data_IF_664419819703
#
_entry.id   IF_664419819703
#
_cell.length_a   1.000
_cell.length_b   1.000
_cell.length_c   1.000
_cell.angle_alpha   90.00
_cell.angle_beta   90.00
_cell.angle_gamma   90.00
#
_symmetry.space_group_name_H-M   'P 1'
#
loop_
_entity.id
_entity.type
_entity.pdbx_description
1 polymer ?
#
# COMPACT_ATOMS: atom_id res chain seq x y z
N UNK A 1 10.23 -15.64 -6.71
CA UNK A 1 10.79 -14.42 -6.58
C UNK A 1 11.17 -13.59 -5.54
N UNK A 2 9.79 -13.19 -4.78
CA UNK A 2 9.91 -12.72 -3.30
C UNK A 2 9.87 -13.94 -2.65
N UNK A 3 10.71 -14.40 -1.51
CA UNK A 3 10.18 -14.80 -0.30
C UNK A 3 10.55 -14.43 0.74
N UNK A 4 9.45 -14.72 1.70
CA UNK A 4 9.70 -14.76 3.47
C UNK A 4 9.66 -16.21 4.25
N UNK A 5 10.80 -16.59 4.91
CA UNK A 5 10.63 -17.76 5.58
C UNK A 5 10.97 -17.17 7.28
N UNK A 6 9.82 -17.82 7.73
CA UNK A 6 9.81 -17.36 9.15
C UNK A 6 9.98 -16.04 9.85
N UNK A 7 10.04 -15.08 9.28
CA UNK A 7 10.32 -13.74 9.58
C UNK A 7 9.50 -13.47 10.42
N UNK A 8 10.15 -12.51 11.35
CA UNK A 8 9.94 -12.43 13.19
C UNK A 8 10.19 -10.77 13.26
N UNK A 9 9.92 -10.06 13.82
CA UNK A 9 10.47 -8.71 13.84
C UNK A 9 9.81 -8.34 15.34
N UNK A 10 10.83 -8.28 16.35
CA UNK A 10 10.40 -7.09 17.78
C UNK A 10 11.01 -5.90 17.54
N UNK A 11 9.97 -4.71 17.95
CA UNK A 11 10.28 -3.40 18.18
C UNK A 11 10.14 -3.77 20.01
N UNK A 12 11.11 -3.02 20.50
CA UNK A 12 11.31 -3.10 21.93
C UNK A 12 10.39 -4.65 22.34
N UNK A 13 9.31 -4.37 23.35
CA UNK A 13 8.48 -5.09 23.87
C UNK A 13 7.01 -5.76 22.83
N UNK A 14 7.38 -4.87 21.37
CA UNK A 14 5.66 -5.15 20.64
C UNK A 14 6.62 -5.80 19.20
N UNK A 15 5.95 -6.96 18.83
CA UNK A 15 6.24 -8.43 17.78
C UNK A 15 5.32 -7.59 17.00
N UNK A 16 5.54 -7.39 16.10
CA UNK A 16 5.40 -6.51 14.84
C UNK A 16 5.06 -7.39 13.40
N UNK A 17 5.80 -8.25 13.16
CA UNK A 17 5.86 -9.79 12.66
C UNK A 17 6.31 -11.06 13.50
N UNK A 18 5.27 -11.86 13.41
CA UNK A 18 5.45 -13.45 13.91
C UNK A 18 5.41 -14.74 13.28
N UNK A 19 6.63 -15.14 12.66
CA UNK A 19 6.36 -16.37 11.84
C UNK A 19 5.79 -16.01 10.44
N UNK A 20 6.02 -14.95 9.93
CA UNK A 20 5.48 -14.77 8.34
C UNK A 20 6.18 -15.69 7.40
N UNK A 21 5.77 -16.46 6.88
CA UNK A 21 6.37 -16.97 5.22
C UNK A 21 4.86 -16.74 4.54
N UNK A 22 5.83 -16.55 3.36
CA UNK A 22 5.06 -16.61 1.92
C UNK A 22 5.86 -16.36 0.58
N UNK A 23 5.40 -16.38 -0.49
CA UNK A 23 5.90 -16.88 -1.38
C UNK A 23 5.27 -15.86 -2.46
N UNK A 24 6.06 -15.19 -3.68
CA UNK A 24 5.72 -14.18 -4.76
C UNK A 24 6.15 -14.81 -6.19
N UNK A 25 5.76 -15.14 -6.90
CA UNK A 25 5.76 -15.78 -8.17
C UNK A 25 5.94 -14.32 -9.36
N UNK A 26 6.86 -14.64 -10.63
CA UNK A 26 7.20 -14.01 -11.58
C UNK A 26 6.06 -13.42 -12.18
N UNK A 27 5.69 -12.80 -12.93
CA UNK A 27 4.62 -12.64 -13.95
C UNK A 27 3.31 -12.38 -13.30
N UNK A 28 2.88 -12.44 -12.09
CA UNK A 28 2.49 -11.97 -10.96
C UNK A 28 2.00 -11.14 -10.24
N UNK A 29 0.51 -10.12 -9.74
CA UNK A 29 0.02 -9.82 -8.74
C UNK A 29 -0.13 -10.44 -7.44
N UNK A 30 0.56 -9.85 -6.45
CA UNK A 30 -0.07 -10.51 -5.25
C UNK A 30 -0.66 -9.27 -4.28
N UNK A 31 -1.62 -9.45 -3.77
CA UNK A 31 -2.11 -8.18 -3.00
C UNK A 31 -1.98 -8.96 -1.28
N UNK A 32 -1.17 -8.42 -0.45
CA UNK A 32 -0.66 -8.36 0.68
C UNK A 32 -1.73 -7.55 1.60
N UNK A 33 -2.80 -8.33 2.29
CA UNK A 33 -3.88 -7.33 2.70
C UNK A 33 -4.05 -7.73 4.15
N UNK A 34 -4.66 -6.34 4.89
CA UNK A 34 -4.35 -6.70 6.26
C UNK A 34 -4.74 -5.39 6.82
N UNK A 35 -5.47 -5.39 7.94
CA UNK A 35 -6.36 -3.87 8.68
C UNK A 35 -4.62 -2.96 8.98
N UNK A 36 -5.13 -1.88 9.25
CA UNK A 36 -3.51 -0.85 9.86
C UNK A 36 -3.30 -1.23 11.04
N UNK A 37 -1.42 -0.86 11.23
CA UNK A 37 -0.80 -2.19 12.09
C UNK A 37 -0.73 -3.70 12.23
N UNK A 38 -0.59 -4.07 10.76
CA UNK A 38 -0.99 -5.78 11.09
C UNK A 38 0.31 -5.92 10.41
N UNK A 39 1.03 -5.21 10.45
CA UNK A 39 2.47 -5.28 10.30
C UNK A 39 3.01 -4.93 8.51
N UNK A 40 2.52 -4.66 7.49
CA UNK A 40 2.58 -4.77 6.11
C UNK A 40 3.37 -4.13 5.92
N UNK A 41 3.83 -2.67 6.49
CA UNK A 41 4.70 -2.13 5.77
C UNK A 41 5.83 -2.42 7.17
N UNK A 42 5.88 -2.98 7.77
CA UNK A 42 7.45 -3.73 8.41
C UNK A 42 7.83 -5.37 8.04
N UNK A 43 6.78 -5.65 7.09
CA UNK A 43 7.29 -6.65 5.64
C UNK A 43 7.77 -6.28 5.30
N UNK A 44 7.28 -5.31 4.35
CA UNK A 44 8.01 -4.74 3.11
C UNK A 44 9.78 -3.97 3.56
N UNK A 45 9.52 -3.08 4.82
CA UNK A 45 10.69 -2.26 4.83
C UNK A 45 11.84 -3.49 4.77
N UNK A 46 11.47 -4.72 5.64
CA UNK A 46 12.53 -6.25 5.59
C UNK A 46 12.86 -6.54 4.27
N UNK A 47 12.05 -6.57 3.90
CA UNK A 47 12.27 -6.98 2.04
C UNK A 47 13.10 -6.28 1.61
N UNK A 48 13.01 -4.86 1.48
CA UNK A 48 13.62 -3.66 0.78
C UNK A 48 15.06 -3.31 1.82
N UNK A 49 15.16 -3.85 3.08
CA UNK A 49 16.43 -3.84 3.60
C UNK A 49 16.59 -2.76 4.62
N UNK A 50 15.50 -2.20 4.98
CA UNK A 50 15.23 -0.31 5.55
C UNK A 50 15.06 -1.45 6.96
N UNK A 51 14.90 -2.62 7.16
CA UNK A 51 14.57 -3.15 8.87
C UNK A 51 15.43 -4.40 8.81
N UNK A 52 15.93 -4.06 9.53
CA UNK A 52 16.46 -6.15 10.02
C UNK A 52 15.57 -6.91 10.86
N UNK A 53 14.91 -7.95 10.28
CA UNK A 53 14.04 -9.50 10.86
C UNK A 53 14.71 -9.26 12.31
N UNK A 54 14.23 -10.00 13.34
CA UNK A 54 14.41 -10.10 14.57
C UNK A 54 15.29 -11.67 14.01
N UNK A 55 14.39 -12.55 13.19
CA UNK A 55 14.52 -14.23 13.35
C UNK A 55 14.10 -14.08 11.78
N UNK A 56 14.50 -15.16 10.79
CA UNK A 56 14.12 -15.64 9.58
C UNK A 56 14.53 -14.56 8.61
N UNK A 57 14.36 -14.95 7.32
CA UNK A 57 14.84 -14.55 6.15
C UNK A 57 14.00 -13.69 5.42
N UNK A 58 14.25 -12.46 4.25
CA UNK A 58 13.27 -12.47 3.05
C UNK A 58 14.04 -11.78 2.36
N UNK A 59 14.12 -12.39 0.90
CA UNK A 59 14.92 -12.52 0.17
C UNK A 59 14.14 -11.79 -1.30
N UNK A 60 14.57 -11.71 -2.53
CA UNK A 60 14.43 -10.70 -3.69
C UNK A 60 15.06 -11.50 -4.76
N UNK A 61 14.59 -12.42 -5.73
CA UNK A 61 15.70 -13.30 -6.99
C UNK A 61 16.52 -13.78 -5.91
N UNK A 62 16.38 -14.75 -5.41
CA UNK A 62 16.95 -15.29 -4.39
C UNK A 62 18.35 -14.74 -3.61
N UNK A 63 18.05 -13.43 -3.30
CA UNK A 63 19.41 -12.71 -2.46
C UNK A 63 18.41 -11.18 -1.10
N UNK A 64 19.37 -11.68 -0.08
CA UNK A 64 18.73 -10.52 0.47
C UNK A 64 19.19 -9.14 -0.09
N UNK A 65 18.45 -8.05 0.21
CA UNK A 65 18.29 -7.00 -0.76
C UNK A 65 19.88 -6.34 -0.32
N UNK A 66 20.36 -6.40 0.73
CA UNK A 66 21.41 -5.30 1.11
C UNK A 66 22.68 -6.12 -0.12
N UNK A 67 22.44 -7.64 -0.23
CA UNK A 67 23.78 -8.16 -1.17
C UNK A 67 23.77 -8.04 -2.54
N UNK A 68 22.35 -7.31 -2.91
CA UNK A 68 22.30 -7.18 -4.58
C UNK A 68 23.14 -6.11 -4.85
N UNK A 69 23.92 -6.54 -6.11
CA UNK A 69 25.19 -5.07 -6.39
C UNK A 69 24.31 -3.65 -6.37
N UNK A 70 22.89 -3.66 -7.42
CA UNK A 70 22.47 -2.30 -7.76
C UNK A 70 21.06 -2.47 -7.55
N UNK A 71 20.48 -2.81 -6.77
CA UNK A 71 19.12 -3.50 -6.58
C UNK A 71 17.56 -2.60 -7.02
N UNK A 72 18.15 -1.46 -7.05
CA UNK A 72 17.21 -0.05 -7.85
C UNK A 72 16.95 -0.39 -9.15
N UNK A 73 18.35 -0.92 -10.20
CA UNK A 73 17.34 -1.27 -11.08
C UNK A 73 16.45 -2.78 -11.56
N UNK A 74 16.43 -3.55 -10.31
CA UNK A 74 16.00 -4.81 -10.85
C UNK A 74 14.56 -5.22 -9.61
N UNK A 75 14.67 -4.36 -8.57
CA UNK A 75 13.83 -3.76 -7.46
C UNK A 75 12.99 -2.58 -7.61
N UNK A 76 11.90 -2.36 -8.05
CA UNK A 76 11.33 -0.97 -8.36
C UNK A 76 10.84 -0.85 -6.37
N UNK A 77 10.78 -0.11 -6.02
CA UNK A 77 9.64 -0.29 -4.57
C UNK A 77 8.95 1.67 -4.34
N UNK A 78 7.85 1.78 -4.04
CA UNK A 78 6.98 2.95 -3.18
C UNK A 78 6.69 1.99 -2.23
N UNK A 79 7.42 2.95 -1.09
CA UNK A 79 7.05 2.76 0.66
C UNK A 79 6.62 3.95 1.09
N UNK A 80 6.62 4.77 0.64
CA UNK A 80 6.11 5.80 1.33
C UNK A 80 6.07 7.52 -0.29
N UNK A 81 5.09 7.65 -0.65
CA UNK A 81 5.02 8.68 -1.43
C UNK A 81 4.95 9.99 -0.92
N UNK A 82 4.68 10.22 0.34
CA UNK A 82 5.12 11.47 0.83
C UNK A 82 7.00 11.88 1.08
N UNK A 83 7.42 10.85 0.87
CA UNK A 83 8.79 10.89 1.23
C UNK A 83 9.84 12.08 0.85
N UNK A 84 9.46 12.62 0.06
CA UNK A 84 10.50 13.47 -1.01
C UNK A 84 10.27 14.89 -0.77
N UNK A 85 11.08 15.65 -1.02
CA UNK A 85 11.43 16.87 -0.49
C UNK A 85 10.38 18.30 -1.32
N UNK A 86 10.23 18.70 -0.96
CA UNK A 86 8.57 19.17 -1.48
C UNK A 86 9.15 20.65 -2.55
N UNK A 87 10.37 21.18 -2.38
CA UNK A 87 11.15 21.97 -2.77
C UNK A 87 11.37 21.56 -3.88
N UNK A 88 11.71 20.19 -4.56
CA UNK A 88 12.21 19.78 -5.93
C UNK A 88 10.84 19.88 -6.62
N UNK A 89 11.42 19.72 -8.15
CA UNK A 89 10.28 19.04 -9.34
C UNK A 89 10.14 17.81 -8.92
N UNK A 90 9.00 17.21 -9.54
CA UNK A 90 9.20 16.17 -10.23
C UNK A 90 10.17 15.53 -10.80
N UNK A 91 10.41 16.49 -12.45
CA UNK A 91 11.16 16.45 -13.15
C UNK A 91 12.83 15.76 -12.54
N UNK A 92 12.91 16.69 -11.65
CA UNK A 92 14.52 16.67 -10.81
C UNK A 92 14.50 15.48 -10.18
N UNK A 93 13.53 15.17 -8.90
CA UNK A 93 13.37 13.83 -8.53
C UNK A 93 13.74 12.51 -9.31
N UNK A 94 13.05 12.34 -10.73
CA UNK A 94 13.32 11.59 -11.23
C UNK A 94 15.02 11.50 -12.18
N UNK A 95 15.24 12.69 -12.51
CA UNK A 95 16.50 12.92 -12.92
C UNK A 95 17.56 12.25 -12.04
N UNK A 96 17.71 12.85 -10.75
CA UNK A 96 18.39 11.77 -9.93
C UNK A 96 18.41 10.92 -9.61
N UNK A 97 17.13 10.25 -9.56
CA UNK A 97 16.92 8.53 -9.55
C UNK A 97 17.70 7.87 -10.66
N UNK A 98 17.20 8.52 -12.02
CA UNK A 98 18.29 7.55 -12.89
C UNK A 98 19.82 8.03 -13.15
N UNK A 99 20.40 9.04 -12.40
CA UNK A 99 21.73 8.84 -12.42
C UNK A 99 22.52 8.77 -11.58
N UNK A 100 21.22 8.07 -10.23
CA UNK A 100 22.07 6.88 -9.14
C UNK A 100 22.09 6.01 -9.92
N UNK A 101 21.15 5.50 -10.91
CA UNK A 101 21.13 4.06 -11.15
C UNK A 101 21.74 4.50 -12.65
N UNK A 102 22.73 4.76 -12.82
CA UNK A 102 23.16 4.97 -13.89
C UNK A 102 22.59 5.11 -15.45
N UNK A 103 21.07 5.52 -15.23
CA UNK A 103 20.00 5.68 -16.58
C UNK A 103 20.50 6.86 -17.41
N UNK A 104 20.05 6.72 -19.09
CA UNK A 104 19.87 7.80 -19.64
C UNK A 104 18.56 8.55 -19.18
N UNK A 105 19.03 10.04 -19.56
CA UNK A 105 17.92 10.47 -19.42
C UNK A 105 16.73 10.77 -20.00
N UNK A 106 16.87 10.43 -21.05
CA UNK A 106 15.79 10.02 -21.86
C UNK A 106 14.67 8.91 -20.79
N UNK A 107 14.94 8.17 -20.35
CA UNK A 107 13.96 7.48 -19.06
C UNK A 107 12.91 8.15 -18.32
N UNK A 108 13.58 9.15 -17.94
CA UNK A 108 12.71 10.31 -17.09
C UNK A 108 11.54 10.38 -18.12
N UNK A 109 11.62 11.00 -19.37
CA UNK A 109 10.28 11.22 -20.22
C UNK A 109 9.70 9.64 -20.07
N UNK A 110 9.76 8.92 -20.50
CA UNK A 110 9.32 7.58 -20.62
C UNK A 110 8.22 7.22 -19.63
N UNK A 111 8.90 6.77 -17.95
CA UNK A 111 8.33 6.95 -17.00
C UNK A 111 6.92 8.14 -16.83
N UNK A 112 7.95 8.94 -17.22
CA UNK A 112 7.07 9.92 -16.93
C UNK A 112 5.34 9.71 -17.72
N UNK A 113 5.82 9.59 -19.21
CA UNK A 113 4.41 9.11 -20.03
C UNK A 113 3.71 7.79 -19.47
N UNK A 114 4.03 6.90 -19.17
CA UNK A 114 3.68 5.72 -18.05
C UNK A 114 3.03 5.86 -17.51
N UNK A 115 3.15 6.86 -16.42
CA UNK A 115 2.71 7.35 -15.38
C UNK A 115 1.46 8.60 -15.75
N UNK A 116 1.50 9.05 -16.56
CA UNK A 116 0.62 10.14 -17.18
C UNK A 116 0.58 11.04 -16.44
N UNK A 117 1.78 11.81 -16.04
CA UNK A 117 2.35 13.00 -15.61
C UNK A 117 3.24 13.92 -16.85
N UNK A 118 2.57 14.66 -16.96
CA UNK A 118 2.42 15.76 -18.14
C UNK A 118 4.15 16.42 -17.82
N UNK A 119 4.62 16.72 -18.98
CA UNK A 119 6.02 17.81 -19.18
C UNK A 119 5.97 18.86 -17.88
N UNK A 120 4.99 19.81 -18.22
CA UNK A 120 4.02 20.71 -17.58
C UNK A 120 4.01 20.72 -15.87
N UNK A 121 3.28 19.49 -15.81
CA UNK A 121 3.07 19.31 -14.11
C UNK A 121 4.54 18.60 -13.89
N UNK A 122 5.30 17.75 -14.17
CA UNK A 122 6.54 17.14 -14.31
C UNK A 122 7.88 18.37 -13.30
N UNK A 123 7.63 19.67 -14.00
CA UNK A 123 8.20 20.58 -13.60
C UNK A 123 7.35 21.79 -12.67
N UNK A 124 6.70 21.29 -11.72
CA UNK A 124 6.02 22.00 -10.82
C UNK A 124 6.69 20.94 -9.78
N UNK A 125 6.59 21.95 -8.51
CA UNK A 125 7.22 21.37 -7.01
C UNK A 125 6.50 20.54 -6.62
N UNK A 126 6.77 19.31 -5.69
CA UNK A 126 6.49 18.57 -5.55
C UNK A 126 5.44 18.88 -3.87
N UNK A 127 5.69 20.05 -4.00
CA UNK A 127 5.06 20.43 -2.60
C UNK A 127 3.08 21.13 -3.32
N UNK A 128 3.21 21.35 -4.45
CA UNK A 128 2.13 21.57 -5.08
C UNK A 128 1.63 20.75 -5.73
N UNK A 129 1.93 19.03 -5.54
CA UNK A 129 1.31 17.99 -5.89
C UNK A 129 -0.20 17.61 -5.47
N UNK A 130 -1.25 17.39 -5.75
CA UNK A 130 -1.79 16.67 -5.29
C UNK A 130 -1.48 15.15 -4.87
N UNK A 131 -2.27 14.50 -4.04
CA UNK A 131 -1.76 13.04 -3.52
C UNK A 131 -1.50 12.21 -4.54
N UNK A 132 -2.66 12.32 -5.32
CA UNK A 132 -2.48 11.33 -6.47
C UNK A 132 -1.36 11.72 -7.29
N UNK A 133 -1.04 13.03 -7.69
CA UNK A 133 0.48 13.17 -8.71
C UNK A 133 1.51 12.76 -7.60
N UNK A 134 1.83 13.10 -6.36
CA UNK A 134 2.73 12.24 -5.09
C UNK A 134 3.08 10.74 -5.66
N UNK A 135 1.79 9.76 -5.91
CA UNK A 135 1.48 8.49 -6.13
C UNK A 135 2.10 8.26 -7.16
N UNK A 136 1.68 9.07 -8.43
CA UNK A 136 2.36 8.36 -10.08
C UNK A 136 3.83 8.98 -9.77
N UNK A 137 4.16 9.94 -9.20
CA UNK A 137 5.80 10.49 -9.36
C UNK A 137 6.51 9.18 -8.52
N UNK A 138 5.68 8.56 -7.11
CA UNK A 138 6.27 7.89 -6.30
C UNK A 138 6.40 6.58 -7.73
N UNK A 139 5.22 5.46 -7.91
CA UNK A 139 4.96 4.71 -9.01
C UNK A 139 6.30 5.17 -10.31
N UNK A 140 6.55 6.09 -10.88
CA UNK A 140 7.21 6.41 -12.24
C UNK A 140 8.83 6.46 -11.35
N UNK A 141 9.31 6.88 -10.18
CA UNK A 141 10.29 6.61 -9.38
C UNK A 141 10.69 4.88 -9.27
N UNK A 142 9.84 4.42 -9.31
CA UNK A 142 9.96 2.99 -8.93
C UNK A 142 10.08 1.97 -10.15
N UNK A 143 9.81 2.39 -11.33
CA UNK A 143 9.94 2.13 -12.23
C UNK A 143 11.32 2.84 -13.65
N UNK A 144 11.51 3.40 -12.65
CA UNK A 144 13.09 3.88 -13.45
C UNK A 144 14.08 2.56 -14.28
N UNK A 145 14.00 1.70 -13.15
CA UNK A 145 15.34 0.43 -13.25
C UNK A 145 14.63 0.04 -14.18
N UNK A 146 13.05 -0.50 -14.99
CA UNK A 146 12.96 -1.50 -15.44
C UNK A 146 12.63 -2.51 -14.66
N UNK A 147 12.20 -2.25 -13.56
CA UNK A 147 12.42 -3.47 -12.58
C UNK A 147 11.82 -4.95 -12.86
N UNK A 148 12.28 -6.08 -12.54
CA UNK A 148 11.98 -7.57 -12.40
C UNK A 148 11.01 -7.69 -11.28
N UNK A 149 11.09 -6.93 -10.22
CA UNK A 149 10.25 -6.74 -8.96
C UNK A 149 9.86 -5.59 -8.74
N UNK A 150 8.41 -5.57 -8.52
CA UNK A 150 7.68 -4.26 -8.23
C UNK A 150 6.85 -4.31 -6.47
N UNK A 151 7.84 -3.13 -5.83
CA UNK A 151 7.35 -3.62 -4.87
C UNK A 151 6.62 -2.12 -3.97
N UNK A 152 5.05 -2.27 -3.47
CA UNK A 152 4.15 -1.08 -3.34
C UNK A 152 3.18 -0.88 -2.09
N UNK A 153 3.74 -0.29 -1.29
CA UNK A 153 2.52 0.15 -0.34
C UNK A 153 1.49 1.03 -0.33
N UNK A 154 0.62 0.42 0.00
CA UNK A 154 -0.72 1.27 -0.53
C UNK A 154 -0.61 2.07 -1.81
N UNK A 155 -0.32 1.75 -2.69
CA UNK A 155 -0.14 2.39 -3.89
C UNK A 155 -1.26 3.07 -4.35
N UNK A 156 -2.88 3.00 -4.20
CA UNK A 156 -4.21 3.52 -4.48
C UNK A 156 -4.47 4.77 -3.46
N UNK A 157 -4.03 4.85 -2.52
CA UNK A 157 -4.05 5.94 -1.69
C UNK A 157 -3.78 7.32 -2.65
N UNK A 158 -5.22 7.77 -1.87
CA UNK A 158 -5.41 9.21 -2.78
C UNK A 158 -5.25 9.62 -4.63
N UNK A 159 -5.65 8.73 -4.91
CA UNK A 159 -5.79 8.39 -6.31
C UNK A 159 -7.46 8.24 -6.44
N UNK A 160 -7.79 9.02 -7.76
CA UNK A 160 -9.42 9.24 -8.09
C UNK A 160 -9.87 8.10 -8.45
N UNK A 161 -11.04 7.48 -8.53
CA UNK A 161 -11.54 6.43 -9.44
C UNK A 161 -10.36 5.88 -10.53
N UNK A 162 -10.68 6.87 -11.52
CA UNK A 162 -10.12 7.01 -12.72
C UNK A 162 -8.17 6.84 -12.27
N UNK A 163 -7.50 7.06 -11.64
CA UNK A 163 -6.44 6.83 -11.39
C UNK A 163 -6.50 5.64 -10.63
N UNK A 164 -7.54 5.22 -9.93
CA UNK A 164 -7.53 3.52 -9.45
C UNK A 164 -7.17 2.45 -10.58
N UNK A 165 -8.11 2.83 -11.83
CA UNK A 165 -8.57 2.29 -12.90
C UNK A 165 -7.34 2.45 -13.90
N UNK A 166 -6.48 3.44 -13.63
CA UNK A 166 -5.00 3.07 -14.74
C UNK A 166 -4.57 2.71 -14.00
N UNK A 167 -4.14 2.60 -11.91
CA UNK A 167 -2.93 1.86 -11.66
C UNK A 167 -3.45 0.48 -11.73
N UNK A 168 -4.84 -0.20 -11.85
CA UNK A 168 -4.91 -1.45 -11.89
C UNK A 168 -4.24 -2.15 -13.50
N UNK A 169 -4.45 -0.93 -14.82
CA UNK A 169 -4.03 -1.59 -16.12
C UNK A 169 -2.10 -1.39 -16.03
N UNK A 170 -1.79 -0.62 -15.27
CA UNK A 170 -0.25 -0.16 -15.56
C UNK A 170 0.41 -1.91 -14.46
N UNK A 171 -0.14 -2.36 -13.65
CA UNK A 171 0.24 -3.48 -12.65
C UNK A 171 -0.15 -4.65 -13.62
N UNK A 172 -1.18 -4.64 -14.26
CA UNK A 172 -1.49 -5.90 -14.84
C UNK A 172 -0.91 -6.02 -15.90
N UNK A 173 -0.42 -5.12 -16.92
CA UNK A 173 0.65 -5.00 -17.72
C UNK A 173 2.06 -5.52 -17.72
N UNK A 174 2.84 -4.47 -16.57
CA UNK A 174 4.25 -5.01 -15.96
C UNK A 174 3.91 -6.87 -15.60
N UNK A 175 2.63 -7.01 -14.94
CA UNK A 175 2.66 -8.54 -14.94
C UNK A 175 2.97 -9.84 -15.89
N UNK A 176 2.35 -8.91 -16.52
CA UNK A 176 1.70 -10.09 -17.92
C UNK A 176 3.37 -10.02 -18.82
N UNK A 177 4.46 -8.69 -18.69
CA UNK A 177 5.56 -8.38 -19.33
C UNK A 177 6.17 -9.73 -18.48
N UNK A 178 6.15 -10.13 -17.09
CA UNK A 178 7.00 -10.95 -16.01
C UNK A 178 7.32 -10.13 -15.20
N UNK A 179 7.15 -9.25 -14.46
CA UNK A 179 7.68 -8.61 -13.03
C UNK A 179 6.39 -9.08 -12.04
N UNK A 180 7.17 -9.00 -11.22
CA UNK A 180 6.74 -9.76 -9.92
C UNK A 180 6.03 -8.56 -8.97
N UNK A 181 4.92 -8.50 -8.33
CA UNK A 181 4.29 -7.56 -8.35
C UNK A 181 3.63 -8.24 -7.11
N UNK A 182 4.07 -7.47 -5.79
CA UNK A 182 3.81 -7.47 -4.15
C UNK A 182 3.39 -5.61 -3.71
N UNK A 183 1.99 -5.68 -3.56
CA UNK A 183 1.45 -5.03 -3.26
C UNK A 183 0.73 -4.74 -1.84
N UNK A 184 0.65 -3.66 -0.82
CA UNK A 184 0.01 -3.77 0.50
C UNK A 184 -1.71 -3.04 -0.02
N UNK A 185 -2.09 -3.37 0.81
CA UNK A 185 -3.38 -2.77 1.17
C UNK A 185 -4.18 -3.00 1.89
N UNK A 186 -4.77 -1.89 2.39
CA UNK A 186 -6.17 -2.25 3.48
C UNK A 186 -8.02 -2.18 2.74
N UNK A 187 -8.11 -1.86 1.50
CA UNK A 187 -9.04 -2.01 0.60
C UNK A 187 -9.02 -3.30 -0.16
N UNK A 188 -9.67 -4.19 0.39
CA UNK A 188 -9.79 -4.81 -0.40
C UNK A 188 -10.47 -5.73 -1.70
N UNK A 189 -11.37 -4.75 -1.87
CA UNK A 189 -11.80 -4.58 -3.44
C UNK A 189 -11.55 -4.14 -4.51
N UNK A 190 -10.39 -2.81 -4.12
CA UNK A 190 -9.08 -3.08 -5.55
C UNK A 190 -8.01 -3.36 -5.53
N UNK A 191 -7.87 -4.57 -4.73
CA UNK A 191 -7.14 -5.65 -5.03
C UNK A 191 -7.79 -6.77 -5.62
N UNK A 192 -8.88 -6.99 -5.19
CA UNK A 192 -9.17 -8.41 -5.43
C UNK A 192 -9.47 -8.04 -7.23
N UNK A 193 -9.53 -6.91 -7.99
CA UNK A 193 -9.49 -6.51 -9.53
C UNK A 193 -8.27 -6.91 -10.52
N UNK A 194 -7.55 -7.05 -9.26
CA UNK A 194 -5.87 -6.75 -9.80
C UNK A 194 -4.79 -7.93 -9.65
N UNK A 195 -5.14 -8.53 -8.30
CA UNK A 195 -4.31 -9.61 -7.63
C UNK A 195 -4.75 -10.89 -8.59
N UNK A 196 -3.52 -11.68 -9.06
CA UNK A 196 -3.27 -13.27 -8.90
C UNK A 196 -3.88 -13.74 -7.54
N UNK A 197 -2.84 -13.53 -6.50
CA UNK A 197 -2.26 -14.11 -5.57
C UNK A 197 -2.71 -13.15 -4.03
N UNK A 198 -3.41 -13.54 -3.05
CA UNK A 198 -3.53 -12.93 -1.58
C UNK A 198 -2.46 -13.48 -0.64
N UNK A 199 -2.45 -12.74 -0.12
CA UNK A 199 -1.61 -13.27 1.69
C UNK A 199 -2.14 -12.18 2.02
N UNK A 200 -3.07 -12.13 3.11
CA UNK A 200 -4.04 -11.67 4.16
C UNK A 200 -2.55 -11.97 5.46
N UNK A 201 -2.59 -10.74 6.23
CA UNK A 201 -1.68 -10.85 7.62
C UNK A 201 -3.21 -10.08 8.71
N UNK A 202 -2.55 -10.72 9.79
CA UNK A 202 -3.54 -9.75 11.04
C UNK A 202 -2.73 -10.25 12.27
N UNK A 203 -2.17 -9.25 12.84
CA UNK A 203 -1.35 -8.98 14.14
C UNK A 203 0.00 -9.37 14.07
N UNK A 204 0.38 -9.21 12.98
CA UNK A 204 1.84 -9.83 12.62
C UNK A 204 1.74 -11.60 12.24
N UNK A 205 0.88 -12.11 12.00
CA UNK A 205 0.51 -13.10 11.32
C UNK A 205 -0.19 -13.65 9.75
N UNK A 206 0.40 -14.38 9.44
CA UNK A 206 -0.49 -14.57 7.89
C UNK A 206 -1.29 -15.96 8.56
N UNK A 207 -2.60 -15.09 7.96
CA UNK A 207 -4.05 -15.06 8.36
C UNK A 207 -4.10 -16.66 7.24
N UNK A 208 -4.60 -16.62 5.86
CA UNK A 208 -4.47 -17.43 5.24
C UNK A 208 -3.29 -16.66 3.42
N UNK A 209 -3.70 -17.73 3.15
CA UNK A 209 -2.83 -16.97 1.57
C UNK A 209 -3.33 -17.81 0.42
N UNK A 210 -3.56 -17.49 -1.05
CA UNK A 210 -3.87 -18.09 -2.35
C UNK A 210 -4.38 -17.73 -2.83
N UNK A 211 -4.91 -18.30 -4.14
CA UNK A 211 -5.88 -16.95 -5.10
C UNK A 211 -6.67 -16.31 -4.82
N UNK A 212 -7.39 -15.43 -5.50
CA UNK A 212 -8.68 -15.21 -5.57
C UNK A 212 -9.75 -15.90 -5.02
N UNK A 213 -9.43 -16.43 -6.30
CA UNK A 213 -10.75 -17.52 -6.49
C UNK A 213 -10.91 -18.91 -5.10
N UNK A 214 -9.51 -19.26 -4.68
CA UNK A 214 -9.48 -20.14 -3.66
C UNK A 214 -9.96 -19.61 -2.40
N UNK A 215 -9.54 -17.90 -2.01
CA UNK A 215 -10.33 -17.68 -0.94
C UNK A 215 -11.58 -16.88 -1.22
N UNK A 216 -12.30 -16.50 -2.36
CA UNK A 216 -13.38 -16.26 -2.64
C UNK A 216 -14.67 -17.14 -2.23
N UNK A 217 -14.24 -19.03 -2.14
CA UNK A 217 -14.76 -19.81 -2.42
C UNK A 217 -16.19 -19.87 -1.41
N UNK A 218 -17.61 -19.41 -2.50
CA UNK A 218 -18.48 -19.24 -1.33
C UNK A 218 -19.31 -18.12 -0.91
N UNK A 219 -18.38 -17.63 -0.69
CA UNK A 219 -18.65 -16.29 0.69
C UNK A 219 -18.25 -14.88 0.17
N UNK A 220 -17.12 -14.59 -0.48
CA UNK A 220 -16.79 -13.42 -1.33
C UNK A 220 -15.82 -13.57 -0.02
N UNK A 221 -14.53 -12.14 -1.11
CA UNK A 221 -13.40 -12.15 -0.41
C UNK A 221 -13.52 -11.52 1.06
N UNK A 222 -14.32 -10.82 0.68
CA UNK A 222 -14.52 -9.19 1.82
C UNK A 222 -14.95 -10.08 2.85
N UNK A 223 -16.30 -11.31 2.90
CA UNK A 223 -16.23 -11.90 4.34
C UNK A 223 -15.63 -12.64 4.74
N UNK A 224 -14.61 -13.57 4.12
CA UNK A 224 -13.11 -14.75 4.46
C UNK A 224 -12.66 -13.30 5.00
N UNK A 225 -11.87 -12.64 4.48
CA UNK A 225 -11.16 -10.75 5.24
C UNK A 225 -11.74 -10.72 6.61
N UNK A 226 -12.98 -10.81 6.68
CA UNK A 226 -14.17 -10.09 7.89
C UNK A 226 -14.05 -10.79 9.02
N UNK A 227 -14.09 -11.97 8.67
CA UNK A 227 -13.93 -13.62 9.79
C UNK A 227 -12.70 -13.61 10.11
N UNK A 228 -11.65 -13.64 9.55
CA UNK A 228 -10.13 -14.05 9.30
C UNK A 228 -9.95 -12.59 10.52
N UNK A 229 -10.33 -11.21 10.29
CA UNK A 229 -9.38 -10.13 11.24
C UNK A 229 -10.26 -9.74 12.17
N UNK A 230 -11.37 -10.23 12.29
CA UNK A 230 -12.65 -9.64 13.06
C UNK A 230 -11.81 -9.88 14.85
N UNK A 231 -10.94 -10.94 14.95
CA UNK A 231 -10.34 -10.75 16.51
C UNK A 231 -9.10 -10.69 16.21
N UNK A 232 -8.67 -9.99 15.01
CA UNK A 232 -7.32 -8.85 15.06
C UNK A 232 -7.20 -7.53 14.99
N UNK A 233 -8.71 -7.17 14.94
CA UNK A 233 -9.09 -5.07 15.20
C UNK A 233 -8.79 -4.79 16.52
N UNK A 234 -7.99 -4.02 16.30
CA UNK A 234 -7.79 -3.31 17.83
C UNK A 234 -9.02 -2.08 18.01
N UNK A 235 -9.99 -1.98 17.29
CA UNK A 235 -11.22 -1.24 16.93
C UNK A 235 -11.80 -1.89 18.48
N UNK A 236 -12.40 -0.48 18.91
CA UNK A 236 -13.44 -0.45 20.19
C UNK A 236 -14.43 -2.03 19.45
N UNK A 237 -14.32 -3.40 20.05
CA UNK A 237 -14.78 -4.35 20.10
C UNK A 237 -16.66 -3.72 19.04
N UNK A 238 -16.73 -5.10 18.25
CA UNK A 238 -18.21 -4.67 17.80
C UNK A 238 -19.20 -4.68 19.02
N UNK A 239 -19.23 -3.72 19.58
CA UNK A 239 -20.84 -3.46 20.73
C UNK A 239 -21.63 -2.90 19.76
N UNK A 240 -22.49 -4.24 19.63
CA UNK A 240 -24.16 -4.12 19.30
C UNK A 240 -24.52 -2.95 19.25
N UNK A 241 -24.59 -2.22 17.99
CA UNK A 241 -25.21 -0.91 17.94
C UNK A 241 -26.35 -1.17 18.78
N UNK A 242 -26.85 0.16 19.26
CA UNK A 242 -28.54 -0.50 20.08
C UNK A 242 -29.38 -0.79 18.73
N UNK A 243 -30.26 -0.98 18.89
CA UNK A 243 -31.53 -0.87 18.04
C UNK A 243 -32.39 0.05 18.11
N UNK A 244 -32.57 1.16 16.92
CA UNK A 244 -33.07 2.55 16.92
C UNK A 244 -34.24 2.19 17.86
N UNK A 245 -34.53 3.05 18.67
CA UNK A 245 -36.11 2.81 19.85
C UNK A 245 -35.35 3.29 21.10
N UNK A 246 -35.39 4.48 21.18
CA UNK A 246 -35.43 5.26 22.82
C UNK A 246 -34.39 6.34 22.77
N UNK A 247 -34.63 7.61 22.14
CA UNK A 247 -34.20 8.58 22.45
C UNK A 247 -35.59 8.97 23.66
N UNK A 248 -34.99 9.39 25.12
CA UNK A 248 -35.81 10.32 25.48
C UNK A 248 -36.54 11.26 25.46
N UNK A 249 -37.67 11.89 25.13
CA UNK A 249 -38.55 12.95 24.91
C UNK A 249 -37.72 14.29 25.03
N UNK A 250 -37.76 15.13 23.70
CA UNK A 250 -37.75 16.65 24.15
C UNK A 250 -38.29 17.15 25.01
N UNK A 251 -38.03 17.03 26.52
CA UNK A 251 -38.54 17.69 27.50
C UNK A 251 -38.97 19.52 26.97
N UNK A 252 -40.40 19.54 27.35
CA UNK A 252 -40.81 20.88 26.72
C UNK A 252 -39.83 22.03 27.25
N UNK A 253 -39.56 23.43 26.08
CA UNK A 253 -39.47 24.36 26.69
C UNK A 253 -41.49 25.29 27.74
N UNK A 254 -40.69 25.51 28.87
CA UNK A 254 -41.80 26.33 29.40
C UNK A 254 -41.66 27.76 29.13
N UNK A 255 -42.88 28.35 28.72
CA UNK A 255 -43.25 29.77 27.78
C UNK A 255 -43.41 30.75 28.86
N UNK A 256 -42.00 31.49 29.02
CA UNK A 256 -41.90 32.90 30.00
C UNK A 256 -42.54 34.07 29.32
N UNK A 257 -44.15 34.42 30.06
CA UNK A 257 -44.70 35.76 30.15
C UNK A 257 -43.94 36.97 29.46
N UNK A 258 -44.85 37.83 28.88
CA UNK A 258 -44.81 39.19 28.46
C UNK A 258 -44.64 40.34 29.80
N UNK A 259 -44.03 41.01 30.60
CA UNK A 259 -43.51 41.97 31.09
C UNK A 259 -43.47 43.09 30.36
N UNK A 260 -44.52 44.54 30.73
CA UNK A 260 -44.66 45.71 29.99
C UNK A 260 -43.45 46.38 31.39
N UNK A 261 -43.29 47.62 31.05
CA UNK A 261 -42.79 48.81 31.74
C UNK A 261 -41.76 49.92 31.43
N UNK A 262 -42.24 50.59 30.03
CA UNK A 262 -42.07 52.05 30.50
C UNK A 262 -40.78 52.63 31.41
N UNK A 263 -39.92 53.68 31.18
CA UNK A 263 -39.64 54.76 30.94
C UNK A 263 -38.16 55.02 29.70
#
# INVERSE_FOLDING_TARGET
VIEFRNVSKMYGKVRALDDVSFTVGAGSVTGFLGPNGAGKSTALRILVGLARPTSGSATVLGLPYAEMGCPGLRVGTLLDAGARHPGHTGREVLTLGAMTLGLPRTRVGEVLDLVGLTERESRRTIGGYSLGMRQRLGIAHALLGDPEVLVLDEPANGLDPQGIHWMRGLLRHLADSGCAVLLSSHLLHEVEQVADHIVMIGRGRVLAQGTVEELSRGRGLEQTFLELTAHTDRGPGAGTYPRRGTFPGAGAHPGGDAGRGAA
#
